data_IF_868665307985
#
_entry.id   IF_868665307985
#
_cell.length_a   1.000
_cell.length_b   1.000
_cell.length_c   1.000
_cell.angle_alpha   90.00
_cell.angle_beta   90.00
_cell.angle_gamma   90.00
#
_symmetry.space_group_name_H-M   'P 1'
#
loop_
_entity.id
_entity.type
_entity.pdbx_description
1 polymer ?
#
# COMPACT_ATOMS: atom_id res chain seq x y z
N UNK A 1 44.51 -0.83 6.08
CA UNK A 1 43.81 -0.52 6.38
C UNK A 1 42.85 0.46 6.87
N UNK A 2 41.77 0.97 6.13
CA UNK A 2 41.15 1.99 5.97
C UNK A 2 39.66 1.55 5.81
N UNK A 3 38.93 1.01 6.67
CA UNK A 3 37.53 0.83 7.02
C UNK A 3 37.16 2.23 8.14
N UNK A 4 36.54 3.03 7.65
CA UNK A 4 34.99 3.87 8.22
C UNK A 4 34.13 4.35 7.61
N UNK A 5 33.20 3.91 7.34
CA UNK A 5 31.80 4.11 7.26
C UNK A 5 32.19 5.74 6.78
N UNK A 6 31.63 5.55 5.04
CA UNK A 6 31.06 6.93 4.96
C UNK A 6 29.54 6.99 4.51
N UNK A 7 28.51 5.69 5.21
CA UNK A 7 27.73 6.02 4.95
C UNK A 7 26.43 5.24 5.68
N UNK A 8 26.25 5.99 6.99
CA UNK A 8 25.39 6.18 8.24
C UNK A 8 25.10 7.32 8.52
N UNK A 9 24.03 7.70 8.61
CA UNK A 9 23.03 9.18 8.84
C UNK A 9 23.26 10.46 8.20
N UNK A 10 22.86 10.98 7.38
CA UNK A 10 21.97 12.40 7.14
C UNK A 10 20.83 12.22 6.34
N UNK A 11 19.90 12.27 7.39
CA UNK A 11 18.55 12.69 6.80
C UNK A 11 17.23 12.14 8.16
N UNK A 12 17.60 12.75 9.25
CA UNK A 12 16.88 12.57 10.22
C UNK A 12 15.81 13.82 9.72
N UNK A 13 14.47 13.31 9.69
CA UNK A 13 13.50 14.17 9.11
C UNK A 13 12.58 14.48 10.35
N UNK A 14 13.29 15.41 10.57
CA UNK A 14 12.83 16.52 11.81
C UNK A 14 11.58 16.66 12.48
N UNK A 15 10.65 16.30 11.53
CA UNK A 15 9.17 16.29 12.19
C UNK A 15 8.78 15.01 11.92
N UNK A 16 9.90 13.78 11.74
CA UNK A 16 9.57 12.26 12.56
C UNK A 16 9.83 12.37 13.79
N UNK A 17 10.52 13.28 14.61
CA UNK A 17 10.78 13.42 15.95
C UNK A 17 10.27 13.31 16.84
N UNK A 18 9.04 14.45 16.64
CA UNK A 18 7.71 15.28 17.26
C UNK A 18 6.59 14.27 17.65
N UNK A 19 7.09 12.89 17.46
CA UNK A 19 5.93 12.14 17.70
C UNK A 19 5.05 11.79 19.13
N UNK A 20 4.54 12.00 19.66
CA UNK A 20 3.84 11.48 20.91
C UNK A 20 4.11 9.97 21.57
N UNK A 21 5.20 9.58 22.60
CA UNK A 21 5.51 8.38 23.27
C UNK A 21 3.79 7.53 23.49
N UNK A 22 2.90 8.55 23.94
CA UNK A 22 1.57 7.85 23.98
C UNK A 22 1.14 7.44 22.78
N UNK A 23 1.22 7.71 21.60
CA UNK A 23 0.71 7.26 20.05
C UNK A 23 1.35 6.36 19.90
N UNK A 24 2.80 6.13 20.21
CA UNK A 24 3.55 4.80 19.79
C UNK A 24 3.03 3.75 20.49
N UNK A 25 2.58 3.62 21.56
CA UNK A 25 2.56 3.20 22.70
C UNK A 25 1.24 2.44 22.12
N UNK A 26 0.03 3.13 21.93
CA UNK A 26 -1.62 2.72 22.27
C UNK A 26 -1.19 2.18 20.10
N UNK A 27 -0.22 2.52 19.43
CA UNK A 27 -0.40 1.76 17.65
C UNK A 27 0.44 0.19 18.32
N UNK A 28 1.26 0.17 19.60
CA UNK A 28 1.65 -1.38 19.60
C UNK A 28 0.89 -2.25 20.54
N UNK A 29 -0.25 -1.06 21.36
CA UNK A 29 -1.15 -2.12 22.34
C UNK A 29 -2.25 -2.48 21.06
N UNK A 30 -2.78 -1.71 20.11
CA UNK A 30 -3.78 -2.39 19.12
C UNK A 30 -2.84 -3.28 17.97
N UNK A 31 -1.83 -3.54 17.58
CA UNK A 31 -1.21 -4.30 17.08
C UNK A 31 -1.41 -5.42 17.91
N UNK A 32 -0.97 -5.67 19.16
CA UNK A 32 -1.09 -7.00 20.01
C UNK A 32 -2.12 -7.59 20.81
N UNK A 33 -3.07 -6.46 20.68
CA UNK A 33 -4.43 -6.85 21.40
C UNK A 33 -5.67 -7.21 20.49
N UNK A 34 -5.47 -6.60 19.29
CA UNK A 34 -6.63 -6.27 18.24
C UNK A 34 -6.31 -7.45 16.65
N UNK A 35 -5.35 -6.80 16.46
CA UNK A 35 -4.74 -7.07 15.16
C UNK A 35 -3.72 -8.58 15.27
N UNK A 36 -2.80 -9.16 15.93
CA UNK A 36 -2.61 -10.18 15.96
C UNK A 36 -3.70 -11.54 16.48
N UNK A 37 -4.21 -10.97 17.10
CA UNK A 37 -5.70 -12.19 17.94
C UNK A 37 -6.20 -12.80 16.56
N UNK A 38 -6.68 -11.22 15.90
CA UNK A 38 -7.82 -11.53 14.08
C UNK A 38 -6.68 -12.18 13.38
N UNK A 39 -6.49 -11.91 12.78
CA UNK A 39 -4.78 -12.54 11.86
C UNK A 39 -4.78 -13.68 12.05
N UNK A 40 -4.34 -14.42 13.42
CA UNK A 40 -4.00 -15.74 13.62
C UNK A 40 -5.08 -16.61 13.16
N UNK A 41 -6.10 -16.20 13.26
CA UNK A 41 -7.42 -17.10 13.05
C UNK A 41 -7.60 -17.46 11.55
N UNK A 42 -7.11 -16.31 11.01
CA UNK A 42 -6.90 -16.24 9.50
C UNK A 42 -5.38 -16.47 8.32
N UNK A 43 -4.53 -16.79 9.27
CA UNK A 43 -3.67 -16.87 8.27
C UNK A 43 -2.64 -17.46 9.45
N UNK A 44 -1.14 -17.95 9.21
CA UNK A 44 -0.07 -18.61 10.06
C UNK A 44 0.63 -17.11 10.19
N UNK A 45 1.03 -17.29 11.60
CA UNK A 45 1.83 -15.68 11.84
C UNK A 45 3.29 -16.10 12.17
N UNK A 46 3.89 -15.54 11.77
CA UNK A 46 5.45 -14.97 12.31
C UNK A 46 5.63 -14.13 13.63
N UNK A 47 6.58 -14.12 14.46
CA UNK A 47 6.21 -13.24 15.43
C UNK A 47 8.14 -12.97 15.57
N UNK A 48 9.19 -12.06 15.19
CA UNK A 48 10.13 -11.60 15.35
C UNK A 48 10.72 -10.86 16.48
N UNK A 49 11.61 -10.98 17.56
CA UNK A 49 12.11 -9.39 18.35
C UNK A 49 13.16 -8.91 17.55
N UNK A 50 13.73 -7.96 17.63
CA UNK A 50 14.24 -6.70 17.07
C UNK A 50 15.71 -7.84 17.15
N UNK A 51 16.43 -8.38 17.74
CA UNK A 51 17.82 -9.14 17.84
C UNK A 51 17.48 -10.34 16.39
N UNK A 52 16.30 -10.92 16.73
CA UNK A 52 16.24 -12.02 15.38
C UNK A 52 15.73 -11.78 14.11
N UNK A 53 15.07 -10.45 14.05
CA UNK A 53 14.58 -9.70 12.30
C UNK A 53 16.38 -9.44 11.83
N UNK A 54 17.85 -9.37 12.67
CA UNK A 54 18.78 -9.35 11.39
C UNK A 54 19.37 -10.35 10.91
N UNK A 55 18.77 -11.47 11.34
CA UNK A 55 18.97 -13.61 10.95
C UNK A 55 18.00 -13.48 9.77
N UNK A 56 18.03 -13.17 8.44
CA UNK A 56 17.90 -13.28 7.54
C UNK A 56 17.39 -14.92 6.42
N UNK A 57 19.14 -15.78 7.04
CA UNK A 57 18.75 -17.00 6.79
C UNK A 57 17.50 -18.01 7.68
N UNK A 58 17.30 -17.86 8.63
CA UNK A 58 16.28 -18.22 10.12
C UNK A 58 15.29 -17.93 9.40
N UNK A 59 14.79 -16.16 9.02
CA UNK A 59 13.56 -15.75 8.57
C UNK A 59 13.03 -16.56 7.31
N UNK A 60 13.87 -17.10 6.67
CA UNK A 60 13.70 -18.04 5.31
C UNK A 60 13.46 -19.56 5.55
N UNK A 61 14.12 -19.82 6.60
CA UNK A 61 13.47 -21.03 7.04
C UNK A 61 12.49 -21.15 7.21
N UNK A 62 11.98 -20.02 8.51
CA UNK A 62 10.87 -20.10 9.04
C UNK A 62 9.95 -20.50 8.30
N UNK A 63 9.27 -19.52 6.89
CA UNK A 63 8.81 -19.15 5.98
C UNK A 63 8.37 -20.82 5.18
N UNK A 64 9.65 -21.00 4.97
CA UNK A 64 9.88 -22.61 4.20
C UNK A 64 9.36 -23.94 4.91
N UNK A 65 9.02 -23.79 6.17
CA UNK A 65 8.93 -24.63 7.25
C UNK A 65 7.27 -24.65 7.21
N UNK A 66 6.59 -23.00 6.86
CA UNK A 66 5.36 -23.39 7.24
C UNK A 66 4.85 -23.84 6.52
N UNK A 67 3.47 -24.40 7.33
CA UNK A 67 2.19 -25.13 6.25
C UNK A 67 0.79 -24.15 6.55
N UNK A 68 0.48 -23.41 5.33
CA UNK A 68 -0.55 -22.95 4.94
C UNK A 68 -2.11 -23.76 5.11
N UNK A 69 -2.67 -24.11 6.10
CA UNK A 69 -3.95 -24.92 6.66
C UNK A 69 -5.00 -24.00 6.88
N UNK A 70 -4.30 -22.49 7.47
CA UNK A 70 -5.86 -21.76 7.60
C UNK A 70 -6.15 -20.38 6.31
N UNK A 71 -7.28 -19.99 6.78
CA UNK A 71 -7.68 -18.68 6.06
C UNK A 71 -8.14 -19.39 4.65
N UNK A 72 -8.92 -18.39 3.95
CA UNK A 72 -9.68 -18.35 2.78
C UNK A 72 -8.76 -18.80 1.63
N UNK A 73 -7.87 -19.01 1.55
CA UNK A 73 -7.04 -19.08 0.38
C UNK A 73 -6.49 -20.34 -0.43
N UNK A 74 -6.71 -21.48 0.94
CA UNK A 74 -6.74 -23.35 0.14
C UNK A 74 -8.24 -23.38 -0.39
N UNK A 75 -9.30 -22.86 -0.01
CA UNK A 75 -10.83 -22.79 -0.66
C UNK A 75 -10.82 -21.97 -1.95
N UNK A 76 -10.05 -21.40 -2.55
CA UNK A 76 -9.92 -21.23 -3.38
C UNK A 76 -10.60 -21.94 -5.06
N UNK A 77 -11.71 -21.55 -5.41
CA UNK A 77 -12.01 -22.21 -6.87
C UNK A 77 -11.41 -21.44 -7.97
N UNK A 78 -10.87 -21.72 -9.48
CA UNK A 78 -10.81 -21.42 -10.72
C UNK A 78 -11.85 -19.78 -11.31
N UNK A 79 -13.39 -20.23 -10.44
CA UNK A 79 -14.23 -19.01 -10.75
C UNK A 79 -13.55 -17.63 -9.66
N UNK A 80 -13.74 -17.89 -8.53
CA UNK A 80 -13.58 -17.09 -7.25
C UNK A 80 -11.97 -16.38 -7.88
N UNK A 81 -10.99 -17.00 -8.40
CA UNK A 81 -9.65 -16.43 -8.57
C UNK A 81 -10.04 -15.98 -10.30
N UNK A 82 -10.96 -16.36 -11.03
CA UNK A 82 -10.63 -15.37 -12.10
C UNK A 82 -11.68 -14.22 -11.71
N UNK A 83 -12.81 -14.39 -10.87
CA UNK A 83 -13.52 -13.40 -10.05
C UNK A 83 -12.56 -11.61 -9.60
N UNK A 84 -11.60 -12.52 -9.12
CA UNK A 84 -10.49 -11.65 -7.49
C UNK A 84 -9.82 -10.64 -8.76
N UNK A 85 -9.32 -11.92 -9.88
CA UNK A 85 -8.67 -11.37 -11.21
C UNK A 85 -8.96 -9.78 -11.74
N UNK A 86 -10.21 -10.62 -12.38
CA UNK A 86 -11.16 -9.31 -12.86
C UNK A 86 -11.50 -8.01 -11.96
N UNK A 87 -11.05 -8.19 -10.83
CA UNK A 87 -11.60 -6.72 -9.78
C UNK A 87 -10.02 -5.89 -9.71
N UNK A 88 -8.86 -7.05 -9.44
CA UNK A 88 -7.45 -6.24 -9.03
C UNK A 88 -7.09 -5.76 -10.34
N UNK A 89 -7.22 -6.09 -11.46
CA UNK A 89 -6.79 -5.63 -12.99
C UNK A 89 -7.58 -3.77 -13.14
N UNK A 90 -8.39 -3.90 -12.57
CA UNK A 90 -9.32 -3.01 -12.88
C UNK A 90 -9.21 -1.81 -11.77
N UNK A 91 -7.96 -1.10 -11.55
CA UNK A 91 -7.61 -0.33 -10.73
C UNK A 91 -8.53 1.03 -10.20
N UNK A 92 -9.62 1.40 -11.46
CA UNK A 92 -10.62 2.49 -11.21
C UNK A 92 -11.87 2.00 -10.59
N UNK A 93 -12.06 0.60 -10.64
CA UNK A 93 -12.88 -0.45 -9.66
C UNK A 93 -12.94 -0.59 -8.10
N UNK A 94 -11.43 -0.72 -8.27
CA UNK A 94 -10.99 -0.96 -6.54
C UNK A 94 -10.60 0.12 -5.95
N UNK A 95 -10.41 1.72 -6.76
CA UNK A 95 -11.08 2.79 -6.38
C UNK A 95 -12.12 3.13 -5.74
N UNK A 96 -12.97 2.78 -6.50
CA UNK A 96 -14.40 3.69 -6.45
C UNK A 96 -14.99 3.07 -5.22
N UNK A 97 -14.52 1.65 -4.65
CA UNK A 97 -14.92 1.31 -3.53
C UNK A 97 -14.31 1.78 -2.34
N UNK A 98 -13.35 2.89 -2.14
CA UNK A 98 -12.66 3.88 -1.74
C UNK A 98 -14.05 4.88 -0.81
N UNK A 99 -14.57 5.73 -2.65
CA UNK A 99 -14.99 7.03 -2.75
C UNK A 99 -16.73 6.33 -2.31
N UNK A 100 -16.71 6.40 -0.45
CA UNK A 100 -17.67 6.83 0.04
C UNK A 100 -18.71 8.08 -0.07
N UNK A 101 -19.83 8.18 -0.78
CA UNK A 101 -21.25 9.30 -0.72
C UNK A 101 -21.49 9.33 0.62
N UNK A 102 -20.50 9.99 1.26
CA UNK A 102 -20.89 10.22 2.78
C UNK A 102 -19.52 11.72 3.13
N UNK A 103 -20.91 12.79 3.31
CA UNK A 103 -20.15 14.05 3.83
C UNK A 103 -19.21 13.88 5.36
N UNK A 104 -18.26 13.63 5.15
CA UNK A 104 -17.07 13.97 6.60
C UNK A 104 -16.59 15.58 6.20
N UNK A 105 -16.45 16.31 7.03
CA UNK A 105 -15.76 17.13 6.82
C UNK A 105 -14.09 17.29 6.65
N UNK A 106 -13.47 16.36 7.22
CA UNK A 106 -11.99 16.31 7.10
C UNK A 106 -11.31 15.85 5.73
N UNK A 107 -12.81 14.94 4.87
CA UNK A 107 -12.35 14.48 3.43
C UNK A 107 -13.09 15.09 2.14
N UNK A 108 -14.15 15.76 3.00
CA UNK A 108 -15.12 16.37 1.40
C UNK A 108 -14.77 17.60 0.99
N UNK A 109 -14.24 17.83 -0.30
CA UNK A 109 -13.89 18.46 -0.82
C UNK A 109 -14.81 19.46 -1.55
N UNK A 110 -15.10 20.77 -1.47
CA UNK A 110 -15.93 21.47 -2.19
C UNK A 110 -15.96 21.78 -3.21
N UNK A 111 -16.92 21.91 -3.96
CA UNK A 111 -17.34 22.05 -5.70
C UNK A 111 -16.17 22.26 -6.59
N UNK A 112 -16.06 23.66 -6.18
CA UNK A 112 -14.98 24.62 -6.64
C UNK A 112 -13.67 24.26 -6.65
N UNK A 113 -13.28 23.64 -5.29
CA UNK A 113 -11.80 23.49 -5.32
C UNK A 113 -11.50 22.34 -5.67
N UNK A 114 -12.78 21.14 -6.10
CA UNK A 114 -12.07 20.07 -7.06
C UNK A 114 -12.14 20.48 -8.40
N UNK A 115 -12.96 21.34 -9.13
CA UNK A 115 -13.54 21.78 -10.34
C UNK A 115 -11.97 22.11 -10.95
N UNK A 116 -11.38 22.67 -9.83
CA UNK A 116 -10.08 23.32 -10.02
C UNK A 116 -8.86 22.38 -10.45
N UNK A 117 -8.95 21.75 -9.24
CA UNK A 117 -7.98 20.80 -8.76
C UNK A 117 -7.88 19.67 -10.30
N UNK A 118 -9.46 19.50 -10.38
CA UNK A 118 -9.30 18.42 -12.04
C UNK A 118 -8.67 19.19 -13.36
N UNK A 119 -9.28 20.50 -13.47
CA UNK A 119 -8.36 21.10 -14.62
C UNK A 119 -6.56 21.15 -14.26
N UNK A 120 -6.54 21.40 -13.12
CA UNK A 120 -5.22 21.62 -12.89
C UNK A 120 -4.50 20.10 -13.47
N UNK A 121 -4.91 18.89 -12.51
CA UNK A 121 -4.41 17.69 -13.50
C UNK A 121 -4.58 17.52 -14.54
N UNK A 122 -5.49 18.07 -15.12
CA UNK A 122 -5.54 17.68 -16.74
C UNK A 122 -4.59 18.44 -17.82
N UNK A 123 -3.90 18.88 -17.01
CA UNK A 123 -3.27 20.57 -17.70
C UNK A 123 -1.94 19.70 -17.62
N UNK A 124 -1.48 18.72 -16.69
CA UNK A 124 -0.01 17.91 -16.63
C UNK A 124 0.29 17.27 -17.48
N UNK A 125 1.19 17.28 -18.29
CA UNK A 125 1.83 16.46 -19.53
C UNK A 125 1.06 15.06 -19.74
N UNK A 126 0.83 14.72 -20.08
CA UNK A 126 0.34 13.36 -20.48
C UNK A 126 -0.44 12.45 -19.53
N UNK A 127 -1.62 13.81 -19.37
CA UNK A 127 -3.11 13.63 -18.19
C UNK A 127 -4.13 13.99 -18.96
N UNK A 128 -3.95 14.63 -20.32
CA UNK A 128 -5.34 15.30 -20.69
C UNK A 128 -6.03 14.21 -20.91
N UNK A 129 -5.44 13.11 -21.76
CA UNK A 129 -6.68 12.10 -22.32
C UNK A 129 -5.90 10.70 -21.83
N UNK A 130 -6.45 10.07 -22.48
CA UNK A 130 -6.36 8.43 -22.22
C UNK A 130 -4.97 7.95 -22.42
N UNK A 131 -4.40 6.69 -21.25
CA UNK A 131 -2.60 6.62 -21.58
C UNK A 131 -2.79 6.27 -23.52
N UNK A 132 -1.31 6.72 -23.53
CA UNK A 132 -1.72 5.78 -25.00
C UNK A 132 -1.86 7.06 -26.85
N UNK A 133 -2.74 7.45 -26.42
CA UNK A 133 -3.32 9.18 -27.25
C UNK A 133 -2.48 10.38 -26.66
N UNK A 134 -1.77 10.81 -25.82
CA UNK A 134 -1.05 12.55 -25.10
C UNK A 134 -0.16 12.28 -26.53
N UNK A 135 -0.19 13.57 -27.36
CA UNK A 135 1.37 13.46 -28.42
C UNK A 135 2.45 14.33 -27.57
N UNK A 136 1.53 15.25 -26.23
CA UNK A 136 2.80 16.21 -25.66
C UNK A 136 3.20 14.93 -25.08
N UNK A 137 3.47 13.96 -24.92
CA UNK A 137 4.09 12.89 -24.16
C UNK A 137 5.21 12.17 -25.44
N UNK A 138 4.73 12.26 -26.19
CA UNK A 138 5.30 11.68 -27.85
C UNK A 138 4.53 10.05 -28.15
N UNK A 139 3.59 10.11 -27.40
CA UNK A 139 2.52 9.21 -28.38
C UNK A 139 2.40 9.15 -29.54
N UNK A 140 2.67 8.20 -30.04
CA UNK A 140 2.38 7.64 -31.78
C UNK A 140 1.43 6.91 -32.14
N UNK A 141 0.78 6.86 -33.36
CA UNK A 141 -0.63 6.45 -34.02
C UNK A 141 -1.21 6.48 -33.27
N UNK A 142 -1.49 7.50 -32.80
CA UNK A 142 -3.20 8.08 -32.39
C UNK A 142 -4.78 8.13 -32.50
N UNK A 143 -4.11 8.21 -33.47
CA UNK A 143 -5.42 7.98 -34.73
C UNK A 143 -6.05 6.22 -35.15
N UNK A 144 -4.38 5.53 -34.84
CA UNK A 144 -4.76 3.87 -35.45
C UNK A 144 -4.69 2.87 -34.13
N UNK A 145 -5.09 3.30 -32.84
CA UNK A 145 -5.18 2.71 -31.53
C UNK A 145 -6.68 2.21 -31.18
#
# INVERSE_FOLDING_TARGET
MSHTSCCQNHLSLAHLQNVPLAYLKSIEDSYKKNFLPQISKEAELLAYDSVQVQDIERMVEDIEYLKFEKGPWVDQDDVSLHYLRMLAQDKQRVVDLTCIARFLPEVTIGAHEYDKAYYDYRSLPGKMFAPGYNRDVGDKYVWLK
#
